data_IF_030025728519
#
_entry.id   IF_030025728519
#
_cell.length_a   1.000
_cell.length_b   1.000
_cell.length_c   1.000
_cell.angle_alpha   90.00
_cell.angle_beta   90.00
_cell.angle_gamma   90.00
#
_symmetry.space_group_name_H-M   'P 1'
#
loop_
_entity.id
_entity.type
_entity.pdbx_description
1 polymer ?
#
# COMPACT_ATOMS: atom_id res chain seq x y z
N UNK A 1 -4.47 47.50 -5.59
CA UNK A 1 -2.89 47.53 -4.95
C UNK A 1 -2.68 46.30 -4.89
N UNK A 2 -1.23 46.76 -5.43
CA UNK A 2 0.12 45.79 -5.32
C UNK A 2 -0.28 44.04 -6.21
N UNK A 3 0.43 44.23 -7.05
CA UNK A 3 1.20 42.98 -8.64
C UNK A 3 2.53 42.34 -7.25
N UNK A 4 3.04 41.70 -7.75
CA UNK A 4 4.61 41.02 -7.63
C UNK A 4 4.76 39.34 -7.76
N UNK A 5 4.53 38.14 -8.16
CA UNK A 5 6.04 37.80 -9.00
C UNK A 5 7.02 36.86 -8.03
N UNK A 6 7.09 35.69 -8.48
CA UNK A 6 8.14 35.25 -8.87
C UNK A 6 8.94 34.96 -7.80
N UNK A 7 9.78 33.49 -7.20
CA UNK A 7 11.05 32.92 -7.47
C UNK A 7 11.52 31.93 -6.95
N UNK A 8 11.57 30.85 -7.48
CA UNK A 8 12.66 29.54 -7.43
C UNK A 8 13.82 30.14 -6.49
N UNK A 9 13.87 29.35 -5.49
CA UNK A 9 15.25 29.57 -4.95
C UNK A 9 16.48 28.35 -4.58
N UNK A 10 17.38 28.20 -6.00
CA UNK A 10 18.52 27.64 -6.13
C UNK A 10 19.48 27.71 -5.43
N UNK A 11 19.96 26.69 -4.76
CA UNK A 11 21.30 26.17 -4.35
C UNK A 11 22.17 27.57 -3.33
N UNK A 12 22.68 27.07 -2.17
CA UNK A 12 24.21 26.76 -2.05
C UNK A 12 24.30 26.04 -0.98
N UNK A 13 24.83 25.27 -0.82
CA UNK A 13 25.60 24.28 0.59
C UNK A 13 26.72 24.69 0.22
N UNK A 14 27.54 25.31 1.83
CA UNK A 14 28.56 25.29 2.58
C UNK A 14 29.71 24.80 1.57
N UNK A 15 30.85 25.29 1.47
CA UNK A 15 32.10 24.70 0.90
C UNK A 15 33.18 24.80 1.80
N UNK A 16 33.80 23.76 2.15
CA UNK A 16 35.62 23.43 2.94
C UNK A 16 35.31 23.48 4.11
N UNK A 17 35.90 22.17 4.80
CA UNK A 17 37.40 22.10 5.00
C UNK A 17 38.13 20.56 4.87
N UNK A 18 39.19 20.82 4.23
CA UNK A 18 39.65 19.64 4.04
C UNK A 18 41.40 19.80 5.09
N UNK A 19 41.43 19.24 5.58
CA UNK A 19 43.11 18.65 6.12
C UNK A 19 43.87 18.02 5.22
N UNK A 20 44.40 17.93 4.67
CA UNK A 20 45.09 16.95 4.07
C UNK A 20 46.49 17.07 4.92
N UNK A 21 47.53 16.41 4.73
CA UNK A 21 49.07 15.77 5.10
C UNK A 21 49.21 14.18 5.97
N UNK A 22 49.57 13.99 5.31
CA UNK A 22 49.71 11.87 5.46
C UNK A 22 50.00 11.19 4.28
N UNK A 23 51.69 11.98 3.88
CA UNK A 23 52.08 10.95 2.67
C UNK A 23 52.29 9.44 3.20
N UNK A 24 51.67 8.40 2.63
CA UNK A 24 52.72 7.37 1.86
C UNK A 24 51.62 6.36 0.72
N UNK A 25 52.86 6.29 0.22
CA UNK A 25 52.68 5.95 -1.12
C UNK A 25 52.48 4.50 -0.96
N UNK A 26 51.63 3.63 -1.16
CA UNK A 26 51.25 2.19 -1.03
C UNK A 26 49.96 1.60 -2.23
N UNK A 27 51.23 0.84 -3.06
CA UNK A 27 50.34 -0.08 -4.26
C UNK A 27 49.19 -0.09 -4.53
N UNK A 28 48.72 0.09 -5.53
CA UNK A 28 47.54 -0.59 -6.36
C UNK A 28 46.85 -2.05 -6.30
N UNK A 29 46.86 -2.61 -4.99
CA UNK A 29 45.96 -3.88 -5.42
C UNK A 29 45.06 -3.50 -6.42
N UNK A 30 44.48 -4.20 -7.08
CA UNK A 30 43.69 -4.78 -7.76
C UNK A 30 42.13 -5.19 -6.32
N UNK A 31 41.31 -4.35 -6.57
CA UNK A 31 40.29 -4.59 -5.69
C UNK A 31 38.84 -4.12 -6.46
N UNK A 32 38.00 -5.28 -6.46
CA UNK A 32 36.84 -5.47 -7.11
C UNK A 32 35.95 -4.52 -6.85
N UNK A 33 35.51 -4.07 -7.83
CA UNK A 33 34.75 -2.50 -7.49
C UNK A 33 33.42 -3.48 -7.43
N UNK A 34 32.71 -3.74 -6.46
CA UNK A 34 32.02 -4.66 -6.07
C UNK A 34 30.28 -3.51 -6.06
N UNK A 35 30.15 -3.33 -7.21
CA UNK A 35 29.21 -2.20 -7.48
C UNK A 35 27.62 -3.10 -6.61
N UNK A 36 27.25 -2.56 -5.10
CA UNK A 36 26.10 -2.81 -4.40
C UNK A 36 24.92 -2.47 -4.74
N UNK A 37 24.40 -3.04 -6.42
CA UNK A 37 22.95 -2.53 -6.96
C UNK A 37 21.81 -2.72 -5.78
N UNK A 38 21.41 -1.76 -4.94
CA UNK A 38 20.41 -2.07 -3.76
C UNK A 38 19.25 -1.62 -4.61
N UNK A 39 18.84 -3.26 -4.97
CA UNK A 39 17.55 -3.10 -5.54
C UNK A 39 16.22 -3.16 -4.50
N UNK A 40 15.61 -1.47 -4.84
CA UNK A 40 14.41 -1.53 -4.04
C UNK A 40 13.56 -1.70 -4.54
N UNK A 41 13.14 -2.92 -3.63
CA UNK A 41 12.12 -3.87 -4.60
C UNK A 41 10.66 -3.04 -4.34
N UNK A 42 10.06 -2.32 -5.56
CA UNK A 42 8.70 -1.93 -5.14
C UNK A 42 7.55 -2.70 -5.03
N UNK A 43 7.42 -3.25 -3.52
CA UNK A 43 6.23 -4.32 -3.56
C UNK A 43 5.33 -3.49 -4.24
N UNK A 44 4.81 -4.37 -5.35
CA UNK A 44 3.59 -4.09 -5.97
C UNK A 44 2.41 -4.08 -4.75
N UNK A 45 1.65 -3.58 -5.20
CA UNK A 45 -0.01 -4.03 -4.00
C UNK A 45 -0.23 -5.38 -4.27
N UNK A 46 -0.21 -6.11 -3.67
CA UNK A 46 -1.24 -7.58 -4.24
C UNK A 46 -2.36 -7.87 -4.42
N UNK A 47 -2.79 -7.47 -5.84
CA UNK A 47 -4.38 -7.66 -5.96
C UNK A 47 -5.04 -8.90 -5.38
N UNK A 48 -4.53 -10.18 -5.33
CA UNK A 48 -5.20 -11.15 -4.83
C UNK A 48 -5.77 -11.69 -3.97
N UNK A 49 -5.36 -10.62 -3.11
CA UNK A 49 -5.94 -10.72 -1.21
C UNK A 49 -7.56 -9.58 -1.12
N UNK A 50 -8.28 -9.82 -0.72
CA UNK A 50 -9.28 -9.01 -0.99
C UNK A 50 -10.06 -8.79 0.49
N UNK A 51 -9.96 -7.56 1.11
CA UNK A 51 -10.64 -7.08 2.55
C UNK A 51 -11.97 -6.22 2.39
N UNK A 52 -12.52 -6.58 3.69
CA UNK A 52 -13.80 -5.44 3.80
C UNK A 52 -12.76 -4.74 4.74
N UNK A 53 -13.57 -3.62 5.03
CA UNK A 53 -13.46 -2.05 5.80
C UNK A 53 -14.53 -1.58 6.38
N UNK A 54 -14.49 -0.96 7.68
CA UNK A 54 -15.61 -0.34 7.83
C UNK A 54 -14.94 0.97 8.53
N UNK A 55 -15.90 2.07 8.34
CA UNK A 55 -15.64 3.14 8.64
C UNK A 55 -16.93 3.48 10.20
N UNK A 56 -16.67 3.66 11.37
CA UNK A 56 -17.66 3.84 12.44
C UNK A 56 -18.10 5.20 12.68
N UNK A 57 -16.97 5.95 11.93
CA UNK A 57 -18.02 7.56 12.14
C UNK A 57 -17.61 8.27 10.63
N UNK A 58 -18.83 9.07 10.22
CA UNK A 58 -18.48 9.98 8.85
C UNK A 58 -16.70 10.63 8.73
N UNK A 59 -16.00 10.35 8.09
CA UNK A 59 -14.55 10.95 8.12
C UNK A 59 -13.53 10.66 9.04
N UNK A 60 -14.15 9.69 9.57
CA UNK A 60 -13.03 8.63 10.69
C UNK A 60 -12.35 7.97 9.75
N UNK A 61 -11.37 7.14 10.98
CA UNK A 61 -10.34 6.18 10.45
C UNK A 61 -11.06 4.97 9.62
N UNK A 62 -10.68 4.23 8.58
CA UNK A 62 -11.12 2.75 8.15
C UNK A 62 -10.40 1.85 8.81
N UNK A 63 -11.07 0.80 9.41
CA UNK A 63 -10.80 -0.09 10.12
C UNK A 63 -11.12 -1.47 9.08
N UNK A 64 -10.00 -2.65 8.85
CA UNK A 64 -10.24 -3.96 8.53
C UNK A 64 -11.25 -4.27 9.54
N UNK A 65 -12.32 -4.92 8.37
CA UNK A 65 -13.27 -6.17 9.46
C UNK A 65 -13.33 -7.58 8.95
N UNK A 66 -12.69 -8.24 9.80
CA UNK A 66 -11.79 -9.39 9.69
C UNK A 66 -12.97 -10.70 9.53
N UNK A 67 -14.61 -10.35 10.51
CA UNK A 67 -15.18 -11.28 10.39
C UNK A 67 -16.41 -11.03 8.67
N UNK A 68 -16.57 -10.18 8.64
CA UNK A 68 -17.62 -9.25 7.01
C UNK A 68 -16.32 -9.88 6.23
N UNK A 69 -15.41 -9.73 6.03
CA UNK A 69 -14.41 -10.11 5.04
C UNK A 69 -14.39 -11.64 5.26
N UNK A 70 -14.60 -12.21 6.17
CA UNK A 70 -14.78 -13.61 5.74
C UNK A 70 -16.05 -14.44 5.82
N UNK A 71 -16.81 -13.52 5.73
CA UNK A 71 -18.52 -13.86 5.93
C UNK A 71 -18.57 -13.78 4.01
N UNK A 72 -18.64 -12.54 3.69
CA UNK A 72 -18.55 -12.10 1.97
C UNK A 72 -17.59 -13.25 1.41
N UNK A 73 -16.71 -13.50 1.67
CA UNK A 73 -15.94 -14.35 0.76
C UNK A 73 -16.47 -15.92 0.74
N UNK A 74 -17.03 -16.07 1.95
CA UNK A 74 -17.67 -17.95 1.64
C UNK A 74 -19.14 -17.55 1.30
N UNK A 75 -20.05 -16.25 1.60
CA UNK A 75 -21.33 -16.17 0.55
C UNK A 75 -21.29 -16.35 -0.73
N UNK A 76 -20.46 -15.32 -1.29
CA UNK A 76 -20.29 -15.00 -2.58
C UNK A 76 -19.02 -15.18 -3.51
N UNK A 77 -18.28 -15.44 -2.88
CA UNK A 77 -16.40 -15.92 -4.01
C UNK A 77 -16.38 -17.14 -3.70
N UNK A 78 -16.76 -18.09 -2.56
CA UNK A 78 -16.15 -19.37 -2.37
C UNK A 78 -16.01 -20.42 -3.57
N UNK A 79 -16.58 -19.88 -4.21
CA UNK A 79 -16.12 -20.56 -6.28
C UNK A 79 -14.79 -19.94 -6.35
N UNK A 80 -14.58 -18.27 -6.15
CA UNK A 80 -13.40 -17.93 -6.94
C UNK A 80 -12.80 -17.85 -6.08
N UNK A 81 -12.31 -18.13 -4.50
CA UNK A 81 -11.82 -17.08 -3.48
C UNK A 81 -11.75 -18.58 -2.25
N UNK A 82 -10.73 -18.07 -1.75
CA UNK A 82 -10.62 -19.28 -0.02
C UNK A 82 -10.14 -18.19 0.57
N UNK A 83 -10.82 -18.39 1.73
CA UNK A 83 -9.88 -17.89 3.01
C UNK A 83 -8.98 -17.60 3.64
N UNK A 84 -7.72 -17.25 3.41
CA UNK A 84 -6.42 -16.41 3.52
C UNK A 84 -6.54 -16.21 5.07
N UNK A 85 -5.72 -16.15 6.59
CA UNK A 85 -5.45 -15.26 7.48
C UNK A 85 -6.39 -14.50 7.50
N UNK A 86 -7.50 -14.53 7.22
CA UNK A 86 -8.99 -13.69 7.37
C UNK A 86 -9.13 -12.62 6.12
N UNK A 87 -7.92 -12.84 5.45
CA UNK A 87 -8.72 -12.40 3.90
C UNK A 87 -9.32 -13.37 3.05
N UNK A 88 -10.01 -13.16 1.74
CA UNK A 88 -10.29 -13.40 0.39
C UNK A 88 -9.13 -13.74 -0.36
N UNK A 89 -8.66 -14.79 -0.49
CA UNK A 89 -7.36 -14.75 -1.69
C UNK A 89 -8.07 -15.68 -2.43
N UNK A 90 -7.43 -14.85 -3.76
CA UNK A 90 -7.80 -15.39 -5.30
C UNK A 90 -7.45 -16.91 -5.40
N UNK A 91 -8.01 -17.36 -6.09
CA UNK A 91 -7.72 -18.83 -6.13
C UNK A 91 -7.00 -18.69 -7.98
N UNK A 92 -6.03 -19.71 -7.84
CA UNK A 92 -4.90 -19.82 -9.08
C UNK A 92 -5.74 -19.51 -10.55
N UNK A 93 -5.39 -18.54 -11.58
CA UNK A 93 -6.35 -18.55 -12.57
C UNK A 93 -7.78 -17.77 -12.35
N UNK A 94 -8.09 -17.22 -11.46
CA UNK A 94 -9.38 -16.87 -11.22
C UNK A 94 -9.37 -15.47 -10.65
N UNK A 95 -9.49 -14.29 -11.23
CA UNK A 95 -9.85 -13.22 -10.87
C UNK A 95 -10.91 -12.82 -10.03
N UNK A 96 -10.92 -11.84 -9.16
CA UNK A 96 -12.18 -11.71 -8.13
C UNK A 96 -11.73 -10.08 -8.55
N UNK A 97 -12.96 -9.24 -8.86
CA UNK A 97 -12.89 -8.00 -8.96
C UNK A 97 -13.14 -7.42 -7.95
N UNK A 98 -11.91 -6.07 -7.85
CA UNK A 98 -11.94 -5.37 -6.79
C UNK A 98 -13.65 -4.53 -6.04
N UNK A 99 -14.11 -3.75 -7.44
CA UNK A 99 -14.97 -3.36 -7.16
C UNK A 99 -16.57 -4.09 -6.97
N UNK A 100 -16.34 -5.70 -7.64
CA UNK A 100 -17.38 -6.86 -7.10
C UNK A 100 -17.47 -6.56 -5.95
N UNK A 101 -15.86 -7.06 -5.45
CA UNK A 101 -15.87 -7.53 -3.57
C UNK A 101 -16.30 -6.39 -2.88
N UNK A 102 -16.31 -5.02 -3.22
CA UNK A 102 -16.49 -3.73 -2.59
C UNK A 102 -18.08 -3.62 -2.68
N UNK A 103 -18.60 -4.21 -3.69
CA UNK A 103 -20.48 -4.14 -3.14
C UNK A 103 -20.74 -5.43 -2.75
N UNK A 104 -19.74 -6.48 -2.59
CA UNK A 104 -20.43 -7.28 -1.87
C UNK A 104 -20.08 -7.06 -0.40
N UNK A 105 -19.33 -6.93 0.19
CA UNK A 105 -19.04 -6.59 1.23
C UNK A 105 -19.80 -5.54 1.74
N UNK A 106 -20.40 -4.17 1.21
CA UNK A 106 -22.02 -3.55 1.12
C UNK A 106 -23.27 -4.49 1.69
N UNK A 107 -23.45 -5.33 0.86
CA UNK A 107 -24.45 -6.09 0.94
C UNK A 107 -23.91 -7.08 1.88
N UNK A 108 -23.16 -7.54 2.40
CA UNK A 108 -23.12 -8.45 3.62
C UNK A 108 -23.16 -7.44 5.00
N UNK A 109 -22.53 -6.66 4.51
CA UNK A 109 -22.29 -5.60 6.20
C UNK A 109 -23.89 -5.63 5.95
N UNK A 110 -24.53 -5.33 5.45
CA UNK A 110 -26.33 -4.53 5.06
C UNK A 110 -27.24 -5.33 6.13
N UNK A 111 -27.10 -6.60 4.99
CA UNK A 111 -27.99 -7.55 5.08
C UNK A 111 -27.86 -8.62 6.45
N UNK A 112 -26.40 -8.82 6.94
CA UNK A 112 -26.19 -10.04 8.15
C UNK A 112 -25.15 -9.17 9.52
N UNK A 113 -24.80 -7.76 9.44
CA UNK A 113 -24.19 -7.48 10.32
C UNK A 113 -24.86 -5.76 11.12
N UNK A 114 -25.75 -5.43 10.20
CA UNK A 114 -26.29 -4.12 10.48
C UNK A 114 -25.87 -2.99 10.46
N UNK A 115 -24.81 -2.70 9.57
CA UNK A 115 -23.78 -1.81 8.85
C UNK A 115 -24.54 -0.75 8.06
N UNK A 116 -24.63 0.44 8.17
CA UNK A 116 -24.88 1.25 6.87
C UNK A 116 -24.15 1.49 5.80
N UNK A 117 -24.36 1.17 4.77
CA UNK A 117 -23.83 0.77 3.28
C UNK A 117 -22.55 1.80 3.21
N UNK A 118 -22.83 3.09 3.11
CA UNK A 118 -21.71 4.25 2.69
C UNK A 118 -20.40 4.52 3.85
N UNK A 119 -20.86 3.42 4.75
CA UNK A 119 -19.73 3.10 5.82
C UNK A 119 -18.54 2.00 5.91
N UNK A 120 -19.34 1.01 4.45
CA UNK A 120 -18.25 -0.07 4.10
C UNK A 120 -17.86 0.03 2.92
N UNK A 121 -16.80 -0.25 2.70
CA UNK A 121 -15.75 -0.32 1.28
C UNK A 121 -14.62 -2.06 1.17
N UNK A 122 -13.97 -1.84 0.59
CA UNK A 122 -13.06 -2.66 0.33
C UNK A 122 -11.53 -2.20 0.49
N UNK A 123 -10.55 -3.06 1.30
CA UNK A 123 -9.40 -2.25 1.08
C UNK A 123 -8.11 -1.82 -0.23
N UNK A 124 -8.51 -2.97 -1.05
CA UNK A 124 -8.80 -2.53 -2.39
C UNK A 124 -8.79 -1.03 -3.32
N UNK A 125 -9.44 -0.21 -2.69
CA UNK A 125 -9.67 0.53 -3.19
C UNK A 125 -9.34 1.84 -2.06
N UNK A 126 -8.68 1.53 -0.90
CA UNK A 126 -7.95 2.49 -0.15
C UNK A 126 -8.74 2.47 0.67
N UNK A 127 -9.70 2.06 1.30
CA UNK A 127 -10.40 1.47 2.23
C UNK A 127 -10.36 1.18 3.85
N UNK A 128 -9.12 0.46 3.81
CA UNK A 128 -8.24 0.04 4.38
C UNK A 128 -7.16 -1.52 3.47
#
# INVERSE_FOLDING_TARGET
MFQKRSKFKLLTFFQSRVPIEGRFIAKIRVGCLALAAAAAVVAHPDHTRHNCCVQYDEGGPWFYDQDLTVNTCKAYFGNRGTVDSGTCLQKPGISIDGSEFDSYCQIEAYDHMGYTVGFVGAGYRGSC
#
